data_IF_580857418102
#
_entry.id   IF_580857418102
#
_cell.length_a   1.000
_cell.length_b   1.000
_cell.length_c   1.000
_cell.angle_alpha   90.00
_cell.angle_beta   90.00
_cell.angle_gamma   90.00
#
_symmetry.space_group_name_H-M   'P 1'
#
loop_
_entity.id
_entity.type
_entity.pdbx_description
1 polymer ?
#
# COMPACT_ATOMS: atom_id res chain seq x y z
N UNK A 1 17.31 -15.57 17.85
CA UNK A 1 16.63 -15.63 19.43
C UNK A 1 16.01 -16.89 18.81
N UNK A 2 14.94 -17.51 19.78
CA UNK A 2 13.73 -18.33 19.78
C UNK A 2 12.47 -17.94 19.56
N UNK A 3 12.24 -17.41 18.14
CA UNK A 3 10.80 -16.78 17.93
C UNK A 3 9.56 -17.63 19.54
N UNK A 4 9.33 -16.61 20.27
CA UNK A 4 8.12 -16.79 21.10
C UNK A 4 6.76 -17.31 20.57
N UNK A 5 5.93 -18.29 21.39
CA UNK A 5 4.97 -18.65 20.89
C UNK A 5 3.88 -17.07 20.72
N UNK A 6 4.29 -16.21 22.12
CA UNK A 6 3.44 -14.86 21.77
C UNK A 6 3.77 -14.23 20.90
N UNK A 7 5.19 -14.11 19.93
CA UNK A 7 5.27 -13.19 18.70
C UNK A 7 5.01 -14.23 17.45
N UNK A 8 4.87 -15.34 17.59
CA UNK A 8 4.04 -15.61 16.57
C UNK A 8 2.55 -16.01 16.21
N UNK A 9 1.87 -15.63 17.08
CA UNK A 9 0.51 -15.48 17.23
C UNK A 9 -0.47 -14.37 17.14
N UNK A 10 0.98 -13.16 17.48
CA UNK A 10 0.80 -11.89 17.15
C UNK A 10 0.74 -11.63 15.23
N UNK A 11 2.16 -12.42 14.93
CA UNK A 11 2.25 -12.32 13.50
C UNK A 11 0.92 -13.03 12.56
N UNK A 12 0.29 -14.17 13.30
CA UNK A 12 -0.73 -14.60 12.60
C UNK A 12 -2.21 -13.78 12.60
N UNK A 13 -2.23 -12.54 13.12
CA UNK A 13 -2.85 -11.53 13.95
C UNK A 13 -2.42 -10.35 12.75
N UNK A 14 -1.56 -9.87 12.10
CA UNK A 14 -1.02 -9.17 11.16
C UNK A 14 -1.10 -9.86 10.07
N UNK A 15 -0.75 -11.17 9.85
CA UNK A 15 -1.09 -11.65 8.33
C UNK A 15 -2.53 -11.64 8.24
N UNK A 16 -3.52 -12.01 8.85
CA UNK A 16 -5.12 -11.93 8.85
C UNK A 16 -5.71 -10.57 8.51
N UNK A 17 -4.81 -9.24 9.09
CA UNK A 17 -5.01 -8.10 9.19
C UNK A 17 -4.34 -7.37 7.26
N UNK A 18 -3.21 -7.77 7.12
CA UNK A 18 -2.80 -7.94 5.84
C UNK A 18 -4.13 -8.34 4.31
N UNK A 19 -4.35 -9.47 4.76
CA UNK A 19 -5.23 -10.95 3.73
C UNK A 19 -6.63 -9.72 3.45
N UNK A 20 -7.28 -8.96 4.94
CA UNK A 20 -8.67 -8.61 4.81
C UNK A 20 -7.97 -6.96 4.09
N UNK A 21 -7.08 -6.47 4.78
CA UNK A 21 -6.71 -4.94 2.98
C UNK A 21 -6.60 -5.34 1.95
N UNK A 22 -6.05 -5.71 1.78
CA UNK A 22 -5.35 -7.07 0.60
C UNK A 22 -7.16 -6.97 -0.27
N UNK A 23 -8.21 -7.80 0.12
CA UNK A 23 -9.09 -7.98 -0.32
C UNK A 23 -9.93 -6.27 -0.66
N UNK A 24 -10.06 -5.82 0.65
CA UNK A 24 -10.46 -4.03 0.16
C UNK A 24 -9.77 -3.65 -0.73
N UNK A 25 -8.67 -3.48 -1.17
CA UNK A 25 -7.99 -3.02 -1.86
C UNK A 25 -8.13 -3.40 -3.30
N UNK A 26 -8.28 -4.89 -3.15
CA UNK A 26 -8.78 -5.31 -4.57
C UNK A 26 -10.51 -4.88 -5.17
N UNK A 27 -11.12 -5.22 -4.19
CA UNK A 27 -12.11 -4.39 -4.20
C UNK A 27 -12.66 -3.44 -5.00
N UNK A 28 -11.64 -2.76 -4.73
CA UNK A 28 -11.87 -0.94 -4.76
C UNK A 28 -10.95 -0.99 -6.33
N UNK A 29 -10.26 -1.91 -6.65
CA UNK A 29 -9.64 -1.78 -8.28
C UNK A 29 -10.83 -1.95 -9.38
N UNK A 30 -10.76 -0.69 -10.46
CA UNK A 30 -12.21 -1.29 -11.09
C UNK A 30 -11.70 -2.11 -12.23
N UNK A 31 -12.88 -2.91 -12.48
CA UNK A 31 -13.40 -3.90 -13.48
C UNK A 31 -11.97 -3.53 -14.38
N UNK A 32 -11.94 -2.26 -15.17
CA UNK A 32 -10.97 -1.69 -16.11
C UNK A 32 -9.47 -2.34 -16.18
N UNK A 33 -9.06 -2.40 -14.41
CA UNK A 33 -7.53 -3.12 -14.58
C UNK A 33 -7.85 -4.31 -13.66
N UNK A 34 -8.47 -5.25 -14.03
CA UNK A 34 -8.79 -6.41 -13.34
C UNK A 34 -7.96 -7.27 -14.78
N UNK A 35 -6.84 -7.12 -15.43
CA UNK A 35 -6.62 -8.11 -16.57
C UNK A 35 -5.91 -9.14 -15.96
N UNK A 36 -6.11 -10.47 -16.26
CA UNK A 36 -5.43 -11.54 -16.31
C UNK A 36 -4.38 -11.76 -15.90
N UNK A 37 -2.87 -10.63 -15.70
CA UNK A 37 -1.81 -10.83 -15.63
C UNK A 37 -2.11 -10.16 -14.10
N UNK A 38 -3.03 -9.09 -13.87
CA UNK A 38 -2.93 -8.55 -12.37
C UNK A 38 -3.48 -9.61 -11.88
N UNK A 39 -4.38 -10.41 -12.24
CA UNK A 39 -5.37 -11.31 -10.97
C UNK A 39 -4.58 -12.31 -10.57
N UNK A 40 -3.57 -12.71 -11.82
CA UNK A 40 -2.53 -13.65 -11.50
C UNK A 40 -1.42 -13.31 -10.48
N UNK A 41 -1.03 -12.51 -10.15
CA UNK A 41 -0.31 -11.49 -9.33
C UNK A 41 -0.86 -11.25 -8.11
N UNK A 42 -2.17 -11.04 -7.84
CA UNK A 42 -3.03 -10.96 -6.65
C UNK A 42 -2.97 -12.16 -6.29
N UNK A 43 -3.36 -13.06 -7.03
CA UNK A 43 -3.37 -14.51 -6.34
C UNK A 43 -2.22 -14.92 -5.68
N UNK A 44 -0.90 -14.80 -6.39
CA UNK A 44 0.45 -15.14 -6.02
C UNK A 44 0.42 -14.74 -4.32
N UNK A 45 0.41 -13.30 -4.60
CA UNK A 45 0.57 -12.71 -3.22
C UNK A 45 -0.50 -13.16 -1.99
N UNK A 46 -1.45 -12.94 -2.22
CA UNK A 46 -2.52 -13.55 -1.59
C UNK A 46 -1.79 -15.26 -1.16
N UNK A 47 -1.94 -15.94 -2.12
CA UNK A 47 -1.60 -17.53 -1.83
C UNK A 47 0.28 -17.36 -0.59
N UNK A 48 1.13 -16.23 -0.98
CA UNK A 48 2.32 -15.47 0.10
C UNK A 48 1.74 -15.63 1.16
N UNK A 49 1.23 -15.07 1.50
CA UNK A 49 0.54 -14.74 3.03
C UNK A 49 -0.31 -15.69 3.44
N UNK A 50 -0.96 -16.49 2.74
CA UNK A 50 -1.28 -18.02 3.42
C UNK A 50 -0.46 -19.05 3.22
N UNK A 51 0.34 -19.28 2.99
CA UNK A 51 1.53 -19.65 2.92
C UNK A 51 2.38 -19.73 4.52
N UNK A 52 2.23 -18.57 4.74
CA UNK A 52 3.34 -17.88 5.62
C UNK A 52 2.49 -18.33 6.96
N UNK A 53 0.95 -17.56 7.05
CA UNK A 53 0.28 -18.57 7.87
C UNK A 53 -0.05 -20.09 7.97
N UNK A 54 0.28 -20.62 7.18
CA UNK A 54 0.12 -22.02 7.01
C UNK A 54 1.36 -22.73 8.41
N UNK A 55 2.72 -21.94 7.67
CA UNK A 55 4.02 -22.21 8.86
C UNK A 55 3.89 -22.23 9.89
N UNK A 56 3.20 -20.50 9.89
CA UNK A 56 3.21 -20.48 11.00
C UNK A 56 2.30 -20.75 12.53
N UNK A 57 0.97 -21.56 11.59
CA UNK A 57 0.33 -22.70 12.11
C UNK A 57 0.60 -23.63 12.76
N UNK A 58 1.74 -24.35 11.32
CA UNK A 58 2.07 -25.44 12.04
C UNK A 58 2.96 -25.64 13.37
N UNK A 59 3.92 -24.33 13.16
CA UNK A 59 4.97 -24.09 14.51
C UNK A 59 4.40 -23.79 15.98
N UNK A 60 3.24 -23.29 16.19
CA UNK A 60 2.08 -23.21 17.07
C UNK A 60 1.37 -24.09 17.26
N UNK A 61 1.39 -24.91 16.61
CA UNK A 61 1.01 -26.15 17.15
C UNK A 61 1.78 -27.46 17.26
N UNK A 62 3.09 -26.90 17.11
CA UNK A 62 4.12 -27.75 17.75
C UNK A 62 4.42 -27.58 19.27
N UNK A 63 3.57 -26.30 19.84
CA UNK A 63 3.95 -25.62 20.72
C UNK A 63 2.82 -26.48 21.95
N UNK A 64 2.11 -27.26 21.34
CA UNK A 64 0.77 -28.03 22.01
C UNK A 64 0.29 -26.84 22.73
N UNK A 65 -0.06 -25.49 23.00
CA UNK A 65 -0.47 -25.15 24.33
C UNK A 65 -2.02 -24.38 23.39
N UNK A 66 -2.97 -25.05 24.13
CA UNK A 66 -4.48 -24.87 23.44
C UNK A 66 -4.45 -23.30 23.96
N UNK A 67 -4.17 -22.96 25.17
CA UNK A 67 -4.48 -21.84 26.07
C UNK A 67 -4.58 -20.48 25.58
N UNK A 68 -3.59 -20.35 23.89
CA UNK A 68 -3.86 -19.27 22.86
C UNK A 68 -5.10 -18.56 22.46
N UNK A 69 -5.49 -17.57 22.74
CA UNK A 69 -6.32 -16.93 22.49
C UNK A 69 -6.72 -17.17 19.92
N UNK A 70 -5.77 -17.62 19.94
CA UNK A 70 -5.52 -18.02 18.27
C UNK A 70 -6.53 -19.49 18.48
N UNK A 71 -5.89 -20.45 19.06
CA UNK A 71 -6.82 -21.39 19.04
C UNK A 71 -7.93 -21.90 19.99
N UNK A 72 -8.65 -21.10 20.83
CA UNK A 72 -9.91 -20.76 21.11
C UNK A 72 -10.92 -20.40 20.40
N UNK A 73 -10.33 -19.59 19.49
CA UNK A 73 -11.10 -18.69 18.63
C UNK A 73 -11.11 -19.11 17.10
N UNK A 74 -10.69 -20.27 17.23
CA UNK A 74 -10.44 -21.16 16.19
C UNK A 74 -9.91 -19.95 14.53
N UNK A 75 -8.67 -19.37 14.67
CA UNK A 75 -8.34 -18.65 14.18
C UNK A 75 -7.94 -19.00 12.41
N UNK A 76 -7.28 -20.50 12.83
CA UNK A 76 -6.98 -21.10 11.61
C UNK A 76 -7.89 -21.25 10.38
N UNK A 77 -9.50 -21.52 10.93
CA UNK A 77 -10.40 -22.61 10.11
C UNK A 77 -10.99 -21.39 9.73
N UNK A 78 -11.08 -19.94 10.39
CA UNK A 78 -11.68 -18.34 9.89
C UNK A 78 -10.93 -18.17 8.92
N UNK A 79 -9.61 -18.27 8.76
CA UNK A 79 -8.55 -17.89 7.84
C UNK A 79 -8.38 -18.51 6.56
N UNK A 80 -8.76 -19.50 6.90
CA UNK A 80 -8.64 -20.64 5.85
C UNK A 80 -9.83 -20.73 4.78
N UNK A 81 -11.38 -20.12 5.36
CA UNK A 81 -12.09 -19.80 4.71
C UNK A 81 -12.04 -18.23 4.21
N UNK A 82 -11.85 -17.42 4.57
CA UNK A 82 -11.30 -16.05 4.08
C UNK A 82 -10.76 -16.02 2.99
N UNK A 83 -9.23 -16.98 2.97
CA UNK A 83 -8.47 -16.84 1.71
C UNK A 83 -9.40 -17.79 0.82
N UNK A 84 -9.78 -19.15 0.97
CA UNK A 84 -10.59 -19.73 0.24
C UNK A 84 -11.58 -19.10 -0.91
N UNK A 85 -12.86 -17.83 -0.03
CA UNK A 85 -13.66 -17.75 -0.55
C UNK A 85 -13.20 -16.02 -1.23
N UNK A 86 -11.69 -15.57 -0.84
CA UNK A 86 -10.61 -14.45 -1.37
C UNK A 86 -10.63 -14.97 -2.62
N UNK A 87 -9.59 -16.37 -2.93
CA UNK A 87 -9.22 -16.88 -3.71
C UNK A 87 -10.31 -17.08 -4.80
N UNK A 88 -11.19 -17.76 -4.53
CA UNK A 88 -12.68 -17.85 -5.83
C UNK A 88 -12.84 -16.94 -6.70
N UNK A 89 -13.33 -15.60 -5.34
CA UNK A 89 -13.83 -13.77 -5.71
C UNK A 89 -12.43 -14.04 -6.88
N UNK A 90 -11.61 -13.93 -6.60
CA UNK A 90 -10.58 -12.90 -7.43
C UNK A 90 -10.12 -13.76 -8.76
N UNK A 91 -10.35 -15.01 -8.39
CA UNK A 91 -10.46 -16.03 -10.04
C UNK A 91 -11.67 -15.68 -10.44
N UNK A 92 -12.90 -15.49 -10.39
CA UNK A 92 -14.03 -15.61 -10.98
C UNK A 92 -13.93 -14.03 -11.71
N UNK A 93 -13.18 -12.68 -10.69
CA UNK A 93 -12.75 -11.89 -11.80
C UNK A 93 -12.43 -11.59 -12.43
N UNK A 94 -11.88 -12.49 -13.41
CA UNK A 94 -10.95 -12.81 -14.43
C UNK A 94 -11.96 -13.30 -15.74
N UNK A 95 -12.96 -14.12 -15.37
CA UNK A 95 -13.70 -15.01 -15.88
C UNK A 95 -14.76 -13.80 -16.73
N UNK A 96 -15.43 -13.05 -15.81
CA UNK A 96 -16.16 -12.05 -16.59
C UNK A 96 -15.42 -11.20 -17.29
N UNK A 97 -13.84 -10.81 -17.79
CA UNK A 97 -13.85 -9.65 -18.18
C UNK A 97 -13.44 -9.68 -19.97
N UNK A 98 -13.67 -11.65 -19.87
CA UNK A 98 -13.19 -11.69 -21.62
C UNK A 98 -14.39 -11.73 -22.99
N UNK A 99 -15.26 -11.13 -22.06
CA UNK A 99 -16.54 -11.11 -22.89
C UNK A 99 -17.08 -9.94 -23.95
N UNK A 100 -16.00 -8.50 -23.98
CA UNK A 100 -16.79 -7.17 -24.35
C UNK A 100 -15.43 -6.96 -25.74
N UNK A 101 -16.06 -6.82 -26.75
CA UNK A 101 -15.55 -6.50 -27.78
C UNK A 101 -14.47 -4.83 -27.73
N UNK A 102 -13.22 -4.76 -28.12
CA UNK A 102 -12.68 -3.48 -28.29
C UNK A 102 -13.78 -2.27 -29.47
N UNK A 103 -13.44 -1.36 -29.15
CA UNK A 103 -14.15 0.11 -30.05
C UNK A 103 -12.65 0.95 -30.29
N UNK A 104 -12.29 1.50 -31.07
CA UNK A 104 -10.82 2.37 -31.36
C UNK A 104 -11.48 3.59 -30.66
N UNK A 105 -10.93 4.52 -30.16
CA UNK A 105 -10.78 5.97 -30.44
C UNK A 105 -9.54 6.86 -31.09
N UNK A 106 -9.28 7.57 -31.51
CA UNK A 106 -8.18 8.35 -32.12
C UNK A 106 -8.15 9.64 -31.62
N UNK A 107 -6.48 10.05 -31.39
CA UNK A 107 -5.88 11.21 -31.41
C UNK A 107 -6.44 12.77 -30.91
N UNK A 108 -5.76 13.34 -30.33
CA UNK A 108 -5.07 14.13 -30.44
C UNK A 108 -4.11 14.92 -29.51
N UNK A 109 -2.69 15.39 -30.43
CA UNK A 109 -1.70 15.99 -29.70
C UNK A 109 -2.20 17.69 -29.88
N UNK A 110 -1.88 18.32 -28.56
CA UNK A 110 -1.31 19.39 -28.40
C UNK A 110 -0.01 19.50 -27.58
N UNK A 111 0.89 19.76 -27.63
CA UNK A 111 2.27 20.60 -26.21
C UNK A 111 2.23 21.75 -26.31
N UNK A 112 2.37 21.94 -24.95
CA UNK A 112 2.88 23.17 -24.51
C UNK A 112 4.28 22.98 -23.30
N UNK A 113 5.28 23.76 -23.32
CA UNK A 113 6.30 23.32 -22.32
C UNK A 113 6.28 25.03 -21.85
N UNK A 114 6.94 25.48 -20.64
CA UNK A 114 7.44 26.62 -20.33
C UNK A 114 8.24 26.43 -18.53
N UNK A 115 9.19 26.65 -18.54
CA UNK A 115 10.18 26.70 -17.40
C UNK A 115 9.46 27.26 -15.88
N UNK A 116 10.32 26.41 -14.95
CA UNK A 116 10.82 27.01 -13.72
C UNK A 116 10.97 28.65 -12.98
N UNK A 117 10.90 28.59 -11.95
CA UNK A 117 11.68 29.59 -11.34
C UNK A 117 11.64 28.95 -9.47
N UNK A 118 12.91 29.11 -9.01
CA UNK A 118 12.97 28.96 -8.14
C UNK A 118 12.96 30.04 -7.04
N UNK A 119 12.25 29.58 -5.63
CA UNK A 119 13.65 30.30 -4.37
C UNK A 119 13.09 30.01 -2.80
N UNK A 120 14.12 29.58 -2.28
CA UNK A 120 14.72 29.14 -1.00
C UNK A 120 13.71 29.76 0.09
N UNK A 121 13.27 28.90 1.65
CA UNK A 121 13.80 29.37 2.85
C UNK A 121 13.73 28.39 3.83
N UNK A 122 14.49 27.96 4.38
CA UNK A 122 15.10 27.30 5.40
C UNK A 122 13.94 27.36 6.97
N UNK A 123 13.59 26.42 7.96
CA UNK A 123 14.51 25.28 8.71
C UNK A 123 13.34 24.70 9.44
N UNK A 124 13.71 23.39 9.22
CA UNK A 124 12.97 22.36 10.85
C UNK A 124 13.65 21.18 10.36
N UNK A 125 14.44 20.65 11.55
CA UNK A 125 14.77 18.86 11.17
C UNK A 125 13.91 18.32 11.05
N UNK A 126 13.26 17.73 10.14
CA UNK A 126 12.46 16.23 9.96
C UNK A 126 13.62 15.14 9.10
N UNK A 127 14.13 14.22 10.15
CA UNK A 127 15.43 13.36 8.49
C UNK A 127 14.72 13.72 7.17
N UNK A 128 15.66 14.03 6.54
CA UNK A 128 15.17 14.51 4.93
C UNK A 128 15.09 13.36 4.46
N UNK A 129 13.67 12.95 3.77
CA UNK A 129 13.15 12.32 2.78
C UNK A 129 14.22 12.26 1.49
N UNK A 130 14.38 11.47 1.18
CA UNK A 130 15.58 11.59 -0.33
C UNK A 130 14.33 12.08 -1.38
N UNK A 131 15.45 12.94 -2.01
CA UNK A 131 14.58 13.88 -3.23
C UNK A 131 14.10 13.32 -4.16
N UNK A 132 13.11 13.10 -4.55
CA UNK A 132 12.39 12.35 -5.74
C UNK A 132 13.31 11.56 -7.05
N UNK A 133 13.29 10.37 -7.11
CA UNK A 133 14.52 9.96 -7.82
C UNK A 133 13.87 10.77 -9.05
N UNK A 134 14.94 11.35 -9.94
CA UNK A 134 15.20 11.89 -11.15
C UNK A 134 15.48 11.19 -12.47
N UNK A 135 14.27 10.32 -12.96
CA UNK A 135 14.39 9.31 -13.88
C UNK A 135 15.08 10.06 -14.93
N UNK A 136 15.89 9.20 -16.05
CA UNK A 136 16.59 9.43 -16.91
C UNK A 136 16.05 9.26 -18.05
N UNK A 137 14.76 9.35 -19.23
CA UNK A 137 14.71 8.54 -19.89
C UNK A 137 15.28 7.73 -20.59
N UNK A 138 15.26 6.37 -20.94
CA UNK A 138 15.58 5.73 -21.98
C UNK A 138 14.64 4.67 -22.70
N UNK A 139 13.94 5.67 -24.21
CA UNK A 139 13.38 5.66 -24.83
C UNK A 139 12.76 4.23 -25.61
N UNK A 140 12.23 3.53 -24.58
CA UNK A 140 11.87 2.59 -25.11
C UNK A 140 10.32 1.96 -24.62
N UNK A 141 10.31 2.55 -23.63
CA UNK A 141 8.48 2.34 -23.06
C UNK A 141 7.68 4.06 -22.67
N UNK A 142 7.20 4.29 -23.55
CA UNK A 142 6.71 5.81 -23.18
C UNK A 142 5.60 5.73 -21.69
N UNK A 143 4.90 4.66 -21.78
CA UNK A 143 3.68 4.61 -20.91
C UNK A 143 4.50 4.50 -19.47
N UNK A 144 5.58 3.49 -19.25
CA UNK A 144 6.18 3.48 -18.65
C UNK A 144 6.95 4.68 -17.83
N UNK A 145 7.45 5.61 -18.56
CA UNK A 145 8.37 7.37 -19.05
C UNK A 145 7.08 8.14 -18.16
N UNK A 146 6.08 7.86 -18.55
CA UNK A 146 4.75 8.55 -17.84
C UNK A 146 4.10 8.27 -16.69
N UNK A 147 4.07 6.78 -16.12
CA UNK A 147 3.88 5.90 -15.17
C UNK A 147 5.00 6.91 -14.19
N UNK A 148 6.17 7.09 -14.40
CA UNK A 148 7.46 6.99 -13.50
C UNK A 148 7.13 8.44 -13.10
N UNK A 149 7.10 9.59 -14.25
CA UNK A 149 6.86 11.21 -14.11
C UNK A 149 5.50 11.13 -13.32
N UNK A 150 4.43 10.38 -12.70
CA UNK A 150 3.61 10.56 -12.37
C UNK A 150 3.51 10.30 -11.24
N UNK A 151 4.43 9.23 -11.10
CA UNK A 151 4.72 8.37 -9.74
C UNK A 151 6.00 9.51 -8.86
N UNK A 152 6.83 10.12 -9.68
CA UNK A 152 7.69 11.12 -9.20
C UNK A 152 6.48 12.69 -8.66
N UNK A 153 5.56 12.45 -9.25
CA UNK A 153 4.47 13.94 -8.93
C UNK A 153 4.34 13.66 -7.98
N UNK A 154 3.50 11.82 -7.45
CA UNK A 154 2.61 11.70 -6.27
C UNK A 154 3.60 12.16 -5.17
N UNK A 155 4.77 11.47 -5.30
CA UNK A 155 5.71 11.58 -4.22
C UNK A 155 6.00 12.95 -3.33
N UNK A 156 6.39 14.19 -4.43
CA UNK A 156 6.37 15.15 -4.61
C UNK A 156 5.12 16.05 -3.45
N UNK A 157 3.93 15.58 -3.98
CA UNK A 157 2.34 15.96 -3.54
C UNK A 157 2.49 15.31 -2.43
N UNK A 158 3.02 14.21 -1.76
CA UNK A 158 2.65 13.26 -1.00
C UNK A 158 4.00 13.93 0.22
N UNK A 159 5.20 13.98 -0.22
CA UNK A 159 6.32 14.88 0.93
C UNK A 159 5.90 16.52 0.99
N UNK A 160 4.80 16.93 0.48
CA UNK A 160 4.47 18.22 0.88
C UNK A 160 3.10 18.11 1.87
N UNK A 161 2.25 17.40 1.48
CA UNK A 161 1.48 17.15 2.91
C UNK A 161 1.61 16.72 3.94
N UNK A 162 2.82 15.89 3.89
CA UNK A 162 3.63 15.48 5.60
C UNK A 162 4.46 16.99 5.72
N UNK A 163 4.99 17.59 4.90
CA UNK A 163 5.32 18.74 5.93
C UNK A 163 4.68 19.71 5.88
N UNK A 164 3.29 20.13 5.91
CA UNK A 164 2.22 21.06 5.76
C UNK A 164 1.88 20.69 6.88
N UNK A 165 1.32 18.81 7.42
CA UNK A 165 0.75 18.35 8.56
C UNK A 165 1.82 19.08 9.92
N UNK A 166 0.85 19.96 10.22
CA UNK A 166 1.75 20.15 11.79
C UNK A 166 0.63 19.97 12.76
N UNK A 167 1.35 18.83 13.65
CA UNK A 167 0.26 17.56 14.32
C UNK A 167 -0.02 18.78 15.36
N UNK A 168 0.91 19.22 16.34
CA UNK A 168 0.37 19.89 17.07
C UNK A 168 -0.46 20.91 17.13
N UNK A 169 -0.62 21.80 15.86
CA UNK A 169 -2.04 22.35 15.54
C UNK A 169 -3.16 21.92 15.41
N UNK A 170 -3.34 21.01 15.15
CA UNK A 170 -4.19 19.88 15.45
C UNK A 170 -5.04 19.74 16.70
N UNK A 171 -6.16 20.24 16.63
CA UNK A 171 -6.78 20.60 17.87
C UNK A 171 -8.30 19.25 18.35
N UNK A 172 -8.82 19.31 16.99
CA UNK A 172 -10.35 18.85 17.05
C UNK A 172 -10.28 17.41 16.19
N UNK A 173 -11.22 16.61 16.86
CA UNK A 173 -11.26 15.36 16.63
C UNK A 173 -11.70 15.04 14.90
N UNK A 174 -12.33 15.91 14.29
CA UNK A 174 -12.68 15.49 13.00
C UNK A 174 -11.63 16.44 12.12
N UNK A 175 -10.82 17.71 12.59
CA UNK A 175 -9.32 17.95 11.94
C UNK A 175 -8.47 16.77 11.66
N UNK A 176 -8.15 16.10 12.74
CA UNK A 176 -7.25 14.53 12.68
C UNK A 176 -7.89 13.42 11.86
N UNK A 177 -9.27 13.61 11.76
CA UNK A 177 -9.77 12.61 10.54
C UNK A 177 -9.50 12.98 9.47
N UNK A 178 -9.54 14.26 9.19
CA UNK A 178 -9.88 14.59 7.91
C UNK A 178 -8.33 14.52 7.34
N UNK A 179 -7.34 15.03 8.10
CA UNK A 179 -6.28 15.09 7.95
C UNK A 179 -5.66 13.35 7.49
N UNK A 180 -6.10 12.90 8.17
CA UNK A 180 -5.40 11.18 8.05
C UNK A 180 -6.45 10.92 7.24
N UNK A 181 -7.63 10.91 7.07
CA UNK A 181 -8.03 10.34 5.62
C UNK A 181 -7.32 10.82 4.35
N UNK A 182 -7.10 12.20 4.16
CA UNK A 182 -6.48 12.79 3.33
C UNK A 182 -5.07 12.50 3.04
N UNK A 183 -3.88 11.81 3.89
CA UNK A 183 -2.68 11.53 4.38
C UNK A 183 -2.86 10.44 3.28
N UNK A 184 -4.14 8.89 4.03
CA UNK A 184 -4.28 7.74 3.37
C UNK A 184 -4.72 7.91 1.77
N UNK A 185 -5.93 8.76 1.47
CA UNK A 185 -6.09 9.06 -0.13
C UNK A 185 -5.20 9.42 -0.92
N UNK A 186 -3.65 10.21 -0.59
CA UNK A 186 -2.70 10.78 -1.08
C UNK A 186 -1.76 9.38 -1.42
N UNK A 187 -1.38 8.84 -0.22
CA UNK A 187 -0.71 7.32 0.36
C UNK A 187 -1.31 6.26 -0.98
N UNK A 188 -2.87 5.97 -1.14
CA UNK A 188 -3.46 5.08 -2.40
C UNK A 188 -2.78 5.46 -3.04
N UNK A 189 -2.77 6.85 -3.63
CA UNK A 189 -2.64 7.00 -5.25
C UNK A 189 -0.93 6.34 -5.65
N UNK A 190 -0.42 6.34 -4.40
CA UNK A 190 1.16 5.98 -4.68
C UNK A 190 1.28 4.29 -4.78
N UNK A 191 0.81 4.46 -3.83
CA UNK A 191 0.59 2.75 -3.48
C UNK A 191 0.14 2.18 -4.89
N UNK A 192 -1.09 2.50 -5.56
CA UNK A 192 -1.85 1.69 -6.67
C UNK A 192 -0.94 1.81 -7.48
N UNK A 193 -0.04 3.32 -8.55
CA UNK A 193 0.57 3.36 -9.18
C UNK A 193 2.02 2.76 -9.08
N UNK A 194 2.73 2.48 -7.97
CA UNK A 194 3.56 1.79 -7.46
C UNK A 194 3.60 0.26 -8.35
N UNK A 195 2.13 -0.34 -7.71
CA UNK A 195 1.99 -1.69 -8.31
C UNK A 195 1.83 -1.56 -9.47
N UNK A 196 0.79 -0.50 -10.72
CA UNK A 196 1.35 -0.31 -11.75
C UNK A 196 2.91 -0.42 -12.62
N UNK A 197 3.75 0.03 -11.47
CA UNK A 197 4.74 0.27 -12.64
C UNK A 197 5.81 -1.39 -11.88
N UNK A 198 5.43 -2.14 -11.00
CA UNK A 198 6.28 -2.91 -10.39
C UNK A 198 6.26 -4.11 -11.14
N UNK A 199 4.19 -3.96 -11.98
CA UNK A 199 4.19 -5.31 -12.83
C UNK A 199 4.85 -4.78 -14.30
N UNK A 200 5.65 -3.73 -14.56
CA UNK A 200 6.24 -3.32 -16.06
C UNK A 200 7.60 -3.35 -15.69
N UNK A 201 8.09 -3.19 -14.61
CA UNK A 201 9.84 -3.23 -14.14
C UNK A 201 10.26 -3.99 -13.58
N UNK A 202 9.63 -5.12 -13.04
CA UNK A 202 10.11 -6.81 -12.35
C UNK A 202 10.99 -6.43 -11.80
N UNK A 203 11.30 -5.27 -10.92
CA UNK A 203 12.04 -5.24 -9.49
C UNK A 203 13.51 -4.62 -9.97
N UNK A 204 13.50 -3.95 -12.06
CA UNK A 204 14.54 -3.92 -12.06
C UNK A 204 15.54 -2.22 -11.71
N UNK A 205 14.34 -1.53 -11.09
CA UNK A 205 15.05 -0.57 -10.61
C UNK A 205 14.68 0.01 -8.76
N UNK A 206 16.13 -0.80 -8.33
CA UNK A 206 16.58 -0.45 -7.06
C UNK A 206 16.05 0.97 -6.37
N UNK A 207 16.46 2.23 -7.17
CA UNK A 207 16.54 3.41 -6.53
C UNK A 207 15.44 3.83 -6.32
N UNK A 208 14.36 3.33 -7.24
CA UNK A 208 12.86 3.73 -7.28
C UNK A 208 12.45 2.76 -5.96
N UNK A 209 12.53 1.57 -5.72
CA UNK A 209 11.85 0.57 -4.60
C UNK A 209 12.36 1.28 -3.37
N UNK A 210 13.51 1.98 -3.33
CA UNK A 210 14.72 2.34 -1.79
C UNK A 210 13.45 3.44 -1.65
N UNK A 211 12.99 4.35 -2.90
CA UNK A 211 12.18 6.10 -2.30
C UNK A 211 10.65 5.62 -1.96
N UNK A 212 10.15 4.16 -2.48
CA UNK A 212 9.15 3.98 -1.99
C UNK A 212 8.83 3.22 -0.71
N UNK A 213 9.82 2.47 -0.51
CA UNK A 213 10.43 2.43 1.14
C UNK A 213 10.39 3.37 2.05
N UNK A 214 11.17 4.33 1.47
CA UNK A 214 11.29 5.64 2.67
C UNK A 214 9.77 5.89 2.52
N UNK A 215 9.25 6.33 1.68
CA UNK A 215 7.57 6.91 1.68
C UNK A 215 7.33 6.68 2.33
N UNK A 216 6.79 5.22 2.56
CA UNK A 216 5.85 4.02 2.96
C UNK A 216 6.25 4.44 4.91
N UNK A 217 7.73 4.06 5.01
CA UNK A 217 8.03 4.20 6.00
C UNK A 217 7.30 5.84 6.69
N UNK A 218 7.68 7.08 6.31
CA UNK A 218 6.91 8.15 6.17
C UNK A 218 5.42 8.62 6.66
N UNK A 219 5.17 7.58 6.00
CA UNK A 219 3.30 7.16 6.01
C UNK A 219 3.03 6.87 7.32
N UNK A 220 3.59 5.81 7.71
CA UNK A 220 2.99 4.79 8.85
C UNK A 220 3.71 5.96 10.09
N UNK A 221 4.84 6.16 9.79
CA UNK A 221 5.27 7.19 11.09
C UNK A 221 4.26 8.09 11.43
N UNK A 222 4.08 8.88 10.43
CA UNK A 222 2.86 9.93 10.35
C UNK A 222 1.69 9.65 11.06
N UNK A 223 1.04 8.29 10.55
CA UNK A 223 -0.22 7.85 10.77
C UNK A 223 0.08 7.31 12.16
N UNK A 224 1.13 6.38 12.72
CA UNK A 224 1.69 6.27 14.36
C UNK A 224 1.32 7.74 14.87
N UNK A 225 1.87 9.12 14.82
CA UNK A 225 1.90 9.86 15.66
C UNK A 225 0.59 10.59 15.43
N UNK A 226 -0.33 11.10 14.53
CA UNK A 226 -1.41 11.36 14.34
C UNK A 226 -2.50 10.28 14.85
N UNK A 227 -2.48 8.78 15.25
CA UNK A 227 -2.76 8.30 16.32
C UNK A 227 -2.90 8.44 17.18
N UNK A 228 -1.56 8.38 17.56
CA UNK A 228 -0.77 8.32 19.16
C UNK A 228 -1.68 9.86 19.86
N UNK A 229 -2.17 11.17 18.94
CA UNK A 229 -2.00 12.51 19.92
C UNK A 229 -3.68 11.99 20.00
N UNK A 230 -4.14 11.29 19.08
CA UNK A 230 -5.91 11.24 19.01
C UNK A 230 -6.41 10.47 20.35
N UNK A 231 -5.18 9.41 20.69
CA UNK A 231 -5.37 8.56 21.83
C UNK A 231 -5.28 9.63 23.06
N UNK A 232 -4.34 10.57 23.30
CA UNK A 232 -4.03 11.22 24.54
C UNK A 232 -4.98 12.39 24.34
N UNK A 233 -5.30 12.53 23.36
CA UNK A 233 -6.75 14.00 23.26
C UNK A 233 -7.78 13.27 23.93
N UNK A 234 -8.22 12.30 23.76
CA UNK A 234 -9.42 11.56 24.18
C UNK A 234 -9.17 11.26 25.99
N UNK A 235 -8.05 11.40 26.36
CA UNK A 235 -7.94 10.42 27.56
C UNK A 235 -7.75 11.59 28.69
N UNK A 236 -8.38 13.01 28.34
CA UNK A 236 -8.14 13.84 29.49
C UNK A 236 -9.42 13.97 29.96
N UNK A 237 -9.52 13.46 31.44
CA UNK A 237 -10.61 13.59 31.71
C UNK A 237 -11.60 15.40 32.26
#
# INVERSE_FOLDING_TARGET
MSQTMEDLAENQNQIMVAMNQFLVTFKKTGHERRTPDYVKRRLETLDAYWQEFQMNHVTLSGFKDESLEYFAKNRYQQTKEFYISTHEYIKQATTSSVLRPATPLAGTSVGVSVEQHTKDTADTEIKSLPAAPMFRSQGTNSKLDDWMKKQTSNFKAFSRAIRNINIDSIRERWEFQDTLKSLEARWSAIDSLHWELDGELDGKDQSYEDAYSAYETAFNCMKKKLNSKLCHATSIP
#
